data_IF_743860360530
#
_entry.id   IF_743860360530
#
_cell.length_a   1.000
_cell.length_b   1.000
_cell.length_c   1.000
_cell.angle_alpha   90.00
_cell.angle_beta   90.00
_cell.angle_gamma   90.00
#
_symmetry.space_group_name_H-M   'P 1'
#
loop_
_entity.id
_entity.type
_entity.pdbx_description
1 polymer ?
#
# COMPACT_ATOMS: atom_id res chain seq x y z
N UNK A 1 -18.21 8.13 6.81
CA UNK A 1 -17.34 8.66 5.42
C UNK A 1 -15.69 8.17 6.10
N UNK A 2 -15.54 7.49 5.14
CA UNK A 2 -13.71 7.88 5.40
C UNK A 2 -12.86 8.96 4.93
N UNK A 3 -11.95 9.40 5.17
CA UNK A 3 -10.96 10.33 5.18
C UNK A 3 -10.39 10.25 4.11
N UNK A 4 -9.46 9.33 3.85
CA UNK A 4 -8.41 8.23 3.00
C UNK A 4 -9.13 7.27 2.74
N UNK A 5 -9.25 6.84 1.31
CA UNK A 5 -9.77 5.59 0.29
C UNK A 5 -8.06 5.70 -0.81
N UNK A 6 -7.87 4.69 -0.63
CA UNK A 6 -6.56 3.17 -1.67
C UNK A 6 -7.87 2.29 -1.83
N UNK A 7 -7.47 2.25 -2.85
CA UNK A 7 -8.19 1.09 -4.13
C UNK A 7 -7.37 0.37 -4.76
N UNK A 8 -7.27 -1.14 -4.94
CA UNK A 8 -6.16 -1.35 -5.58
C UNK A 8 -4.67 -1.02 -6.24
N UNK A 9 -4.17 -0.62 -4.91
CA UNK A 9 -2.44 -0.15 -5.79
C UNK A 9 -1.94 -1.07 -5.47
N UNK A 10 -1.48 -1.11 -6.84
CA UNK A 10 0.25 -1.94 -7.36
C UNK A 10 0.98 -0.87 -7.36
N UNK A 11 2.45 -1.10 -6.82
CA UNK A 11 3.57 -0.30 -7.31
C UNK A 11 4.74 -1.58 -7.71
N UNK A 12 5.41 -0.96 -9.01
CA UNK A 12 6.52 -1.94 -9.50
C UNK A 12 7.08 -0.97 -9.59
N UNK A 13 8.70 -1.27 -9.49
CA UNK A 13 9.89 -1.05 -9.47
C UNK A 13 10.70 -1.49 -10.91
N UNK A 14 11.28 -1.37 -11.92
CA UNK A 14 12.27 -1.31 -12.35
C UNK A 14 13.59 -1.79 -12.07
N UNK A 15 14.62 -2.55 -11.68
CA UNK A 15 15.71 -2.79 -11.36
C UNK A 15 16.22 -3.58 -12.15
N UNK A 16 17.57 -3.34 -11.82
CA UNK A 16 19.06 -4.11 -12.65
C UNK A 16 18.48 -5.41 -12.73
N UNK A 17 18.14 -6.05 -12.19
CA UNK A 17 17.56 -7.45 -11.67
C UNK A 17 15.89 -7.81 -12.21
N UNK A 18 15.77 -6.90 -12.41
CA UNK A 18 13.97 -7.00 -13.29
C UNK A 18 13.04 -6.20 -12.56
N UNK A 19 11.42 -6.20 -13.19
CA UNK A 19 10.48 -5.78 -12.70
C UNK A 19 10.21 -6.42 -10.81
N UNK A 20 10.55 -5.60 -10.25
CA UNK A 20 9.87 -6.27 -8.92
C UNK A 20 8.44 -5.59 -8.49
N UNK A 21 7.22 -6.15 -8.08
CA UNK A 21 6.00 -5.71 -7.01
C UNK A 21 6.66 -5.51 -5.81
N UNK A 22 6.19 -4.05 -5.29
CA UNK A 22 6.44 -3.84 -4.20
C UNK A 22 4.76 -3.62 -3.07
N UNK A 23 4.35 -3.31 -4.02
CA UNK A 23 3.12 -3.49 -3.46
C UNK A 23 1.99 -3.94 -4.50
N UNK A 24 1.08 -4.58 -4.32
CA UNK A 24 0.09 -5.59 -5.13
C UNK A 24 -1.25 -6.10 -4.78
N UNK A 25 -2.29 -5.28 -5.65
CA UNK A 25 -3.73 -4.88 -5.20
C UNK A 25 -4.05 -4.73 -3.80
N UNK A 26 -3.66 -3.68 -3.28
CA UNK A 26 -4.17 -3.49 -1.62
C UNK A 26 -4.87 -2.37 -1.91
N UNK A 27 -5.93 -2.20 -1.38
CA UNK A 27 -7.70 -1.62 -0.54
C UNK A 27 -7.23 -1.39 1.06
N UNK A 28 -7.58 -0.11 1.49
CA UNK A 28 -7.89 0.12 2.76
C UNK A 28 -8.17 1.62 2.55
N UNK A 29 -9.34 1.61 3.88
CA UNK A 29 -9.92 3.08 4.24
C UNK A 29 -9.64 3.66 5.71
N UNK A 30 -8.79 4.83 6.03
CA UNK A 30 -8.85 5.07 7.17
C UNK A 30 -10.43 6.26 7.56
N UNK A 31 -10.84 6.08 8.38
CA UNK A 31 -11.91 6.75 8.46
C UNK A 31 -11.39 8.39 9.61
N UNK A 32 -12.18 9.01 9.78
CA UNK A 32 -11.65 10.21 10.29
C UNK A 32 -11.42 9.97 12.08
N UNK A 33 -10.36 10.42 12.33
CA UNK A 33 -9.87 10.14 13.74
C UNK A 33 -9.00 8.76 14.16
N UNK A 34 -9.47 7.45 13.24
CA UNK A 34 -9.12 6.51 13.19
C UNK A 34 -7.14 6.57 13.21
N UNK A 35 -6.86 5.61 14.30
CA UNK A 35 -5.29 5.90 13.45
C UNK A 35 -5.08 4.23 13.04
N UNK A 36 -4.25 4.22 12.03
CA UNK A 36 -4.23 2.98 11.14
C UNK A 36 -2.38 2.82 11.27
N UNK A 37 -2.26 1.87 12.13
CA UNK A 37 -0.55 0.83 12.01
C UNK A 37 -0.24 0.04 10.74
N UNK A 38 0.36 0.21 10.22
CA UNK A 38 1.43 -0.48 9.10
C UNK A 38 2.35 -0.84 9.70
N UNK A 39 2.82 -2.73 9.78
CA UNK A 39 3.45 -3.34 9.81
C UNK A 39 4.35 -4.11 9.02
N UNK A 40 5.55 -4.35 8.98
CA UNK A 40 5.97 -5.53 7.52
C UNK A 40 7.17 -5.92 8.55
N UNK A 41 8.16 -6.75 7.77
CA UNK A 41 9.41 -7.39 7.99
C UNK A 41 10.08 -6.46 6.78
N UNK A 42 11.75 -6.36 7.30
CA UNK A 42 12.31 -5.42 6.34
C UNK A 42 12.31 -6.48 4.28
N UNK A 43 12.12 -5.41 3.76
CA UNK A 43 11.75 -5.72 2.21
C UNK A 43 11.93 -4.61 1.71
#
# INVERSE_FOLDING_TARGET
>A
MSLLTVENLTLQFDTDEGRITAVENVSFAINAGEVLGLVGESG
#
